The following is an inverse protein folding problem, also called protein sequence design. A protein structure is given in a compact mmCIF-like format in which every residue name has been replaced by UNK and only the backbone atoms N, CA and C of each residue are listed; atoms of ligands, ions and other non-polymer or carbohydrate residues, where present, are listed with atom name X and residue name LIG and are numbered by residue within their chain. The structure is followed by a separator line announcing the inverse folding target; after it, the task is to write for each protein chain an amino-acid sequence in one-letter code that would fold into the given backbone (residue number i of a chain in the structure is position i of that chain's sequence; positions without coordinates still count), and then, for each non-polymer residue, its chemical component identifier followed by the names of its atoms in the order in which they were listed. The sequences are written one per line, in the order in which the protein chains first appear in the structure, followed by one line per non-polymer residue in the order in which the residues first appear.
data_IF_768624195948
#
_entry.id   IF_768624195948
#
_cell.length_a   1.000
_cell.length_b   1.000
_cell.length_c   1.000
_cell.angle_alpha   90.00
_cell.angle_beta   90.00
_cell.angle_gamma   90.00
#
_symmetry.space_group_name_H-M   'P 1'
#
loop_
_entity.id
_entity.type
_entity.pdbx_description
1 polymer ?
#
# COMPACT_ATOMS: atom_id res chain seq x y z
N UNK A 1 -19.06 -31.63 0.10
CA UNK A 1 -18.69 -31.22 1.50
C UNK A 1 -19.46 -29.86 1.13
N UNK A 2 -20.71 -29.60 2.13
CA UNK A 2 -21.21 -28.08 2.21
C UNK A 2 -20.54 -26.96 3.08
N UNK A 3 -19.43 -26.77 3.00
CA UNK A 3 -18.60 -25.82 3.60
C UNK A 3 -19.12 -24.42 2.98
N UNK A 4 -20.07 -23.76 3.89
CA UNK A 4 -20.86 -22.09 3.35
C UNK A 4 -19.03 -21.54 3.23
N UNK A 5 -18.66 -20.97 2.04
CA UNK A 5 -17.32 -19.77 2.40
C UNK A 5 -17.06 -18.77 3.49
N UNK A 6 -18.88 -18.04 3.97
CA UNK A 6 -18.72 -17.57 5.08
C UNK A 6 -18.14 -17.60 6.44
N UNK A 7 -18.77 -18.96 6.53
CA UNK A 7 -19.07 -19.47 7.91
C UNK A 7 -16.87 -20.01 8.23
N UNK A 8 -16.58 -20.39 6.96
CA UNK A 8 -15.07 -20.39 7.05
C UNK A 8 -14.23 -18.92 7.30
N UNK A 9 -14.87 -18.16 6.39
CA UNK A 9 -14.00 -17.31 6.46
C UNK A 9 -14.13 -16.16 8.11
N UNK A 10 -15.38 -15.89 8.47
CA UNK A 10 -15.22 -15.35 9.78
C UNK A 10 -14.77 -16.10 11.17
N UNK A 11 -14.89 -17.36 11.19
CA UNK A 11 -14.42 -17.96 12.10
C UNK A 11 -13.23 -18.88 12.14
N UNK A 12 -12.81 -18.57 10.99
CA UNK A 12 -11.14 -18.62 10.37
C UNK A 12 -10.15 -16.89 11.01
N UNK A 13 -11.10 -15.92 11.52
CA UNK A 13 -10.47 -14.69 11.49
C UNK A 13 -10.45 -13.77 10.81
N UNK A 14 -11.33 -13.62 9.59
CA UNK A 14 -11.44 -12.84 9.07
C UNK A 14 -12.16 -12.14 9.74
N UNK A 15 -11.85 -10.41 9.90
CA UNK A 15 -12.32 -8.84 10.49
C UNK A 15 -13.45 -8.02 9.54
N UNK A 16 -12.39 -8.10 8.12
CA UNK A 16 -13.03 -7.57 7.18
C UNK A 16 -12.79 -8.11 5.74
N UNK A 17 -13.94 -7.48 4.93
CA UNK A 17 -13.62 -7.79 2.96
C UNK A 17 -13.60 -6.85 2.34
N UNK A 18 -12.49 -6.61 1.87
CA UNK A 18 -12.07 -5.51 0.47
C UNK A 18 -12.73 -6.09 -0.72
N UNK A 19 -14.26 -6.37 -0.28
CA UNK A 19 -15.25 -6.56 -1.64
C UNK A 19 -16.96 -6.26 -0.83
N UNK A 20 -18.04 -6.79 -1.56
CA UNK A 20 -19.22 -6.69 -1.11
C UNK A 20 -19.60 -7.38 -0.33
N UNK A 21 -18.95 -8.93 -0.41
CA UNK A 21 -19.49 -10.08 0.24
C UNK A 21 -19.83 -10.37 1.41
N UNK A 22 -19.17 -9.83 2.58
CA UNK A 22 -19.82 -10.15 3.66
C UNK A 22 -20.83 -8.74 3.85
N UNK A 23 -21.02 -7.61 3.28
CA UNK A 23 -22.11 -7.10 2.93
C UNK A 23 -23.11 -7.32 2.68
N UNK A 24 -23.13 -8.69 1.87
CA UNK A 24 -24.25 -8.57 1.04
C UNK A 24 -25.00 -10.40 1.81
N UNK A 25 -24.00 -10.71 2.43
CA UNK A 25 -24.36 -12.11 2.77
C UNK A 25 -24.10 -12.31 4.39
N UNK A 26 -23.42 -11.37 4.89
CA UNK A 26 -23.63 -11.81 6.60
C UNK A 26 -24.91 -11.99 7.85
N UNK A 27 -25.60 -11.12 7.16
CA UNK A 27 -26.91 -10.93 7.86
C UNK A 27 -27.68 -12.34 7.40
N UNK A 28 -28.02 -12.75 6.05
CA UNK A 28 -28.44 -14.08 5.94
C UNK A 28 -27.79 -15.10 6.03
N UNK A 29 -26.44 -15.33 6.86
CA UNK A 29 -25.74 -16.23 7.03
C UNK A 29 -25.82 -16.52 8.66
N UNK A 30 -26.30 -15.46 9.33
CA UNK A 30 -26.41 -15.32 10.84
C UNK A 30 -27.78 -16.14 10.82
N UNK A 31 -29.08 -15.72 10.24
CA UNK A 31 -30.94 -15.99 9.92
C UNK A 31 -30.41 -17.35 9.57
N UNK A 32 -29.25 -18.03 8.88
CA UNK A 32 -29.68 -19.73 8.68
C UNK A 32 -28.92 -19.92 9.69
N UNK A 33 -28.46 -19.59 10.35
CA UNK A 33 -27.31 -20.22 11.89
C UNK A 33 -26.06 -20.70 11.39
N UNK A 34 -25.40 -20.15 9.99
CA UNK A 34 -24.58 -20.65 9.30
C UNK A 34 -23.21 -20.03 9.97
N UNK A 35 -23.44 -18.72 10.75
CA UNK A 35 -22.65 -18.11 11.29
C UNK A 35 -22.93 -17.24 12.84
N UNK A 36 -22.56 -17.51 13.98
CA UNK A 36 -22.98 -16.93 15.63
C UNK A 36 -23.02 -15.51 15.32
N UNK A 37 -23.99 -14.60 15.71
CA UNK A 37 -24.18 -13.09 16.03
C UNK A 37 -22.41 -12.81 16.91
N UNK A 38 -22.19 -13.92 17.64
CA UNK A 38 -20.66 -13.35 18.38
C UNK A 38 -19.71 -13.29 17.62
N UNK A 39 -19.53 -13.97 16.48
CA UNK A 39 -18.50 -14.19 15.30
C UNK A 39 -17.86 -12.71 14.70
N UNK A 40 -19.67 -12.25 14.28
CA UNK A 40 -19.62 -11.18 13.75
C UNK A 40 -19.36 -9.78 14.68
N UNK A 41 -19.44 -9.84 15.92
CA UNK A 41 -19.59 -8.88 17.21
C UNK A 41 -17.95 -9.22 17.52
N UNK A 42 -17.13 -10.15 17.26
CA UNK A 42 -15.36 -10.24 17.41
C UNK A 42 -14.92 -9.58 15.72
N UNK A 43 -15.60 -9.64 14.88
CA UNK A 43 -15.02 -8.99 13.94
C UNK A 43 -14.71 -7.75 13.82
N UNK A 44 -16.22 -7.15 14.08
CA UNK A 44 -16.32 -5.86 14.39
C UNK A 44 -15.72 -5.22 15.56
N UNK A 45 -15.70 -5.67 16.78
CA UNK A 45 -14.89 -5.03 17.95
C UNK A 45 -13.39 -5.04 17.12
N UNK A 46 -12.80 -5.83 16.34
CA UNK A 46 -11.04 -5.93 16.59
C UNK A 46 -11.04 -4.59 14.93
N UNK A 47 -12.17 -4.36 14.67
CA UNK A 47 -12.01 -3.25 13.42
C UNK A 47 -12.63 -1.88 14.30
N UNK A 48 -12.96 -1.87 15.15
CA UNK A 48 -13.40 -0.51 15.87
C UNK A 48 -12.01 -0.32 16.66
N UNK A 49 -11.27 -1.50 17.22
CA UNK A 49 -10.29 -1.20 18.14
C UNK A 49 -8.96 -0.59 17.44
N UNK A 50 -8.58 -1.08 15.92
CA UNK A 50 -8.28 -0.26 15.54
C UNK A 50 -8.23 1.35 14.84
N UNK A 51 -9.99 1.36 14.62
CA UNK A 51 -10.14 3.06 14.53
C UNK A 51 -9.99 3.63 15.83
N UNK A 52 -10.32 3.18 16.63
CA UNK A 52 -10.02 3.75 18.02
C UNK A 52 -8.70 3.80 18.66
N UNK A 53 -7.67 3.33 18.28
CA UNK A 53 -6.16 3.47 18.71
C UNK A 53 -5.44 4.15 17.50
N UNK A 54 -6.53 4.37 16.16
CA UNK A 54 -6.03 5.74 15.14
C UNK A 54 -6.75 6.70 15.57
N UNK A 55 -8.22 7.02 17.00
CA UNK A 55 -7.86 8.34 17.59
C UNK A 55 -9.60 8.82 16.35
N UNK A 56 -10.09 7.78 15.30
CA UNK A 56 -11.42 8.43 14.75
C UNK A 56 -12.83 8.79 15.67
N UNK A 57 -12.36 8.76 16.75
CA UNK A 57 -13.70 8.73 18.07
C UNK A 57 -13.13 9.70 18.69
N UNK A 58 -11.84 10.46 18.87
CA UNK A 58 -11.62 11.24 19.94
C UNK A 58 -11.80 12.67 19.98
N UNK A 59 -12.60 12.99 18.90
CA UNK A 59 -13.85 14.60 18.97
C UNK A 59 -13.04 14.98 17.27
N UNK A 60 -12.04 15.99 17.43
CA UNK A 60 -11.54 17.03 16.62
C UNK A 60 -10.44 16.32 15.78
N UNK A 61 -10.34 15.78 14.82
CA UNK A 61 -9.57 14.88 14.37
C UNK A 61 -8.22 15.77 14.07
N UNK A 62 -8.37 17.26 14.08
CA UNK A 62 -7.31 18.29 14.14
C UNK A 62 -6.72 18.23 15.43
N UNK A 63 -6.72 18.09 16.05
CA UNK A 63 -6.60 17.94 17.69
C UNK A 63 -5.72 16.55 17.87
N UNK A 64 -5.69 16.01 16.83
CA UNK A 64 -5.08 14.30 17.52
C UNK A 64 -3.52 14.51 16.26
N UNK A 65 -2.52 13.60 17.00
CA UNK A 65 -1.28 13.47 16.84
C UNK A 65 -0.71 13.87 15.32
N UNK A 66 -1.71 13.17 14.32
CA UNK A 66 -1.56 13.28 12.79
C UNK A 66 -2.26 13.67 12.37
N UNK A 67 -3.37 15.00 12.69
CA UNK A 67 -4.46 15.94 12.40
C UNK A 67 -4.01 16.86 11.75
N UNK A 68 -2.70 17.29 11.88
CA UNK A 68 -2.38 18.29 11.50
C UNK A 68 -1.31 18.40 10.42
N UNK A 69 -1.72 17.01 9.72
CA UNK A 69 -0.68 16.86 8.07
C UNK A 69 -1.77 17.22 7.14
N UNK A 70 -0.97 17.84 6.27
CA UNK A 70 -1.60 18.15 5.03
C UNK A 70 -1.22 18.21 3.56
N UNK A 71 -1.73 18.86 2.73
CA UNK A 71 -0.78 19.27 1.47
C UNK A 71 0.38 19.36 1.15
N UNK A 72 0.61 20.46 2.57
CA UNK A 72 2.04 21.13 2.78
C UNK A 72 3.09 19.79 3.02
N UNK A 73 2.53 19.06 3.94
CA UNK A 73 3.77 17.89 4.33
C UNK A 73 3.74 16.48 2.92
N UNK A 74 3.54 16.72 2.11
CA UNK A 74 3.14 15.73 0.81
C UNK A 74 4.43 16.72 -0.36
N UNK A 75 5.32 15.37 -0.49
CA UNK A 75 5.80 15.91 -1.74
C UNK A 75 7.30 16.80 -1.43
N UNK A 76 7.27 16.83 -0.05
CA UNK A 76 8.52 17.93 0.59
C UNK A 76 9.64 17.72 -0.02
N UNK A 77 10.92 18.51 -0.26
CA UNK A 77 12.11 18.26 -0.63
C UNK A 77 13.07 17.59 0.24
N UNK A 78 12.55 16.86 1.46
CA UNK A 78 13.24 16.25 1.95
C UNK A 78 12.90 14.41 1.61
N UNK A 79 11.14 14.41 1.29
CA UNK A 79 10.48 13.40 0.83
C UNK A 79 11.30 13.10 -0.36
N UNK A 80 11.21 13.94 -1.57
CA UNK A 80 11.70 13.52 -2.55
C UNK A 80 13.37 13.45 -2.61
N UNK A 81 14.13 13.97 -1.60
CA UNK A 81 15.95 13.36 -1.67
C UNK A 81 15.77 12.02 -1.28
N UNK A 82 14.96 11.41 -0.13
CA UNK A 82 14.57 10.46 0.09
C UNK A 82 14.31 9.45 -0.79
N UNK A 83 13.21 9.44 -1.85
CA UNK A 83 12.88 8.72 -3.15
C UNK A 83 14.33 9.03 -3.56
N UNK A 84 15.22 9.98 -4.11
CA UNK A 84 16.03 10.03 -5.08
C UNK A 84 17.25 8.82 -4.78
N UNK A 85 17.50 9.04 -2.96
CA UNK A 85 18.32 7.82 -2.57
C UNK A 85 18.06 6.83 -2.57
N UNK A 86 17.15 6.35 -2.24
CA UNK A 86 16.19 4.84 -2.36
C UNK A 86 16.19 4.76 -4.03
N UNK A 87 15.95 5.47 -4.57
CA UNK A 87 16.41 5.19 -6.44
C UNK A 87 18.03 4.45 -6.73
N UNK A 88 19.07 5.49 -6.36
CA UNK A 88 20.80 5.27 -5.80
C UNK A 88 20.77 4.04 -5.85
N UNK A 89 20.35 3.75 -4.35
CA UNK A 89 20.62 2.73 -4.13
C UNK A 89 20.28 1.35 -4.27
N UNK A 90 18.63 1.52 -5.19
CA UNK A 90 18.50 0.32 -5.59
C UNK A 90 18.53 -0.29 -7.00
N UNK A 91 19.60 0.74 -7.83
CA UNK A 91 20.28 0.11 -9.11
C UNK A 91 21.57 -0.73 -9.04
N UNK A 92 20.90 -1.89 -9.81
CA UNK A 92 22.23 -2.96 -9.71
C UNK A 92 22.81 -2.99 -10.83
N UNK A 93 24.41 -2.80 -11.10
CA UNK A 93 25.30 -3.25 -12.26
C UNK A 93 25.23 -4.39 -11.80
N UNK A 94 24.61 -5.43 -13.04
CA UNK A 94 24.68 -6.52 -13.49
C UNK A 94 26.08 -7.29 -14.43
N UNK A 95 26.53 -6.08 -15.12
CA UNK A 95 27.99 -6.08 -16.07
C UNK A 95 28.66 -4.68 -15.96
N UNK A 96 29.74 -4.71 -15.97
CA UNK A 96 31.14 -4.09 -16.42
C UNK A 96 32.29 -4.83 -16.88
N UNK A 97 32.04 -5.00 -18.53
CA UNK A 97 33.21 -5.37 -19.15
C UNK A 97 34.31 -4.18 -19.52
N UNK A 98 35.21 -4.38 -19.58
CA UNK A 98 36.33 -3.48 -20.20
C UNK A 98 36.54 -2.59 -18.99
N UNK A 99 36.27 -1.98 -18.09
CA UNK A 99 36.08 -0.90 -16.91
C UNK A 99 35.18 0.01 -17.66
N UNK A 100 34.13 0.03 -19.25
CA UNK A 100 33.57 1.13 -19.31
C UNK A 100 32.80 2.18 -18.44
N UNK A 101 31.93 1.82 -17.53
CA UNK A 101 31.66 2.36 -16.10
C UNK A 101 32.74 2.50 -15.26
N UNK A 102 32.75 3.72 -14.48
CA UNK A 102 31.71 5.18 -14.35
C UNK A 102 31.98 5.87 -15.99
N UNK A 103 31.33 6.19 -16.73
CA UNK A 103 31.43 6.93 -17.86
C UNK A 103 32.02 8.24 -17.65
N UNK A 104 33.12 8.99 -18.51
CA UNK A 104 34.24 9.80 -17.95
C UNK A 104 33.73 11.39 -19.00
N UNK A 105 32.62 12.36 -18.53
CA UNK A 105 32.66 13.47 -19.32
C UNK A 105 33.70 14.09 -20.08
N UNK A 106 34.83 13.94 -19.50
CA UNK A 106 35.96 14.48 -19.98
C UNK A 106 36.28 14.01 -21.71
N UNK A 107 36.12 12.40 -21.54
CA UNK A 107 36.49 11.49 -22.63
C UNK A 107 35.33 11.51 -23.42
N UNK A 108 34.14 11.58 -23.20
CA UNK A 108 32.90 11.28 -24.14
C UNK A 108 32.34 12.64 -24.06
N UNK A 109 31.65 13.11 -25.35
CA UNK A 109 31.39 14.92 -25.41
C UNK A 109 30.29 14.40 -25.65
N UNK A 110 29.89 13.32 -26.44
CA UNK A 110 28.19 13.56 -27.12
C UNK A 110 27.73 11.51 -26.47
N UNK A 111 26.94 11.63 -26.08
CA UNK A 111 25.73 10.06 -25.92
C UNK A 111 24.82 10.02 -26.50
N UNK A 112 24.40 8.85 -26.99
CA UNK A 112 23.18 8.53 -27.90
C UNK A 112 22.61 8.26 -26.66
N UNK A 113 21.42 8.42 -26.35
CA UNK A 113 20.47 7.59 -25.44
C UNK A 113 19.01 6.88 -26.36
N UNK A 114 19.38 5.76 -26.67
CA UNK A 114 18.76 4.94 -27.15
C UNK A 114 17.58 3.71 -26.23
N UNK A 115 16.54 3.66 -26.91
CA UNK A 115 15.62 2.56 -26.29
C UNK A 115 14.01 2.98 -26.06
N UNK A 116 13.62 2.25 -26.16
CA UNK A 116 11.94 2.76 -26.10
C UNK A 116 11.80 3.34 -24.39
N UNK A 117 12.79 3.28 -23.29
CA UNK A 117 12.70 4.15 -21.94
C UNK A 117 13.68 5.22 -21.97
N UNK A 118 14.21 5.50 -23.01
CA UNK A 118 15.04 7.03 -22.81
C UNK A 118 14.15 7.71 -21.99
N UNK A 119 13.21 7.96 -22.43
CA UNK A 119 12.63 9.11 -21.92
C UNK A 119 10.88 8.88 -21.39
N UNK A 120 11.07 7.87 -20.80
CA UNK A 120 9.94 7.20 -19.54
C UNK A 120 9.92 7.71 -18.95
N UNK A 121 8.23 8.16 -18.69
CA UNK A 121 8.10 8.60 -17.30
C UNK A 121 6.88 7.62 -16.28
N UNK A 122 5.97 7.66 -16.85
CA UNK A 122 5.08 7.00 -16.92
C UNK A 122 5.16 5.08 -16.73
N UNK A 123 5.84 4.82 -17.78
CA UNK A 123 6.37 3.29 -17.35
C UNK A 123 7.46 3.09 -16.02
N UNK A 124 8.34 4.15 -15.67
CA UNK A 124 9.53 4.07 -14.46
C UNK A 124 8.38 4.30 -13.28
N UNK A 125 7.57 4.61 -13.36
CA UNK A 125 7.02 4.54 -11.77
C UNK A 125 6.32 3.34 -11.74
N UNK A 126 6.31 2.60 -12.29
CA UNK A 126 5.42 0.56 -12.69
C UNK A 126 3.72 1.10 -12.81
N UNK A 127 3.08 0.11 -11.37
CA UNK A 127 2.32 0.01 -11.26
C UNK A 127 2.09 0.33 -9.73
N UNK A 128 0.48 0.44 -9.11
CA UNK A 128 0.15 1.17 -8.01
C UNK A 128 0.76 2.40 -7.93
N UNK A 129 1.10 3.09 -8.92
CA UNK A 129 1.75 4.79 -8.88
C UNK A 129 0.60 5.61 -8.71
#
# INVERSE_FOLDING_TARGET
TNSNPLEGDISSGLDLDCGPFLAQHAEDAVRKGKVGEKEIDAALVHTMTVQMRLGMFDGDPSAQPLGHLGPADVCTPANQELALEAARQGIVLLKNQGNVLPLSPARLRTVAVIGPNSDATVTMIGNYA
#
